data_IF_185488647445
#
_entry.id   IF_185488647445
#
_cell.length_a   1.000
_cell.length_b   1.000
_cell.length_c   1.000
_cell.angle_alpha   90.00
_cell.angle_beta   90.00
_cell.angle_gamma   90.00
#
_symmetry.space_group_name_H-M   'P 1'
#
loop_
_entity.id
_entity.type
_entity.pdbx_description
1 polymer ?
#
# COMPACT_ATOMS: atom_id res chain seq x y z
N UNK A 1 9.76 -10.69 -3.46
CA UNK A 1 10.10 -9.34 -3.98
C UNK A 1 11.56 -8.98 -3.52
N UNK A 2 12.68 -8.36 -3.92
CA UNK A 2 13.93 -8.03 -2.60
C UNK A 2 13.48 -6.52 -2.20
N UNK A 3 13.95 -6.31 -1.39
CA UNK A 3 13.85 -4.66 -0.21
C UNK A 3 13.97 -3.93 -1.47
N UNK A 4 12.91 -2.89 -1.38
CA UNK A 4 13.54 -2.08 -1.99
C UNK A 4 14.44 -0.63 -1.83
N UNK A 5 15.32 -0.20 -2.37
CA UNK A 5 16.28 1.21 -1.63
C UNK A 5 15.72 2.40 -1.27
N UNK A 6 14.73 2.77 -1.73
CA UNK A 6 13.90 3.79 -1.50
C UNK A 6 13.60 3.55 0.02
N UNK A 7 13.58 2.72 0.62
CA UNK A 7 12.58 2.24 2.34
C UNK A 7 13.93 2.96 3.32
N UNK A 8 15.09 3.20 2.50
CA UNK A 8 16.37 3.88 3.45
C UNK A 8 16.08 5.41 3.66
N UNK A 9 14.64 6.13 2.56
CA UNK A 9 13.97 7.44 2.95
C UNK A 9 13.04 7.40 3.94
N UNK A 10 12.76 6.51 4.15
CA UNK A 10 11.14 6.06 5.43
C UNK A 10 11.68 6.23 6.68
N UNK A 11 11.20 7.09 7.13
CA UNK A 11 11.71 7.33 8.75
C UNK A 11 10.74 7.22 9.65
N UNK A 12 10.53 6.65 11.01
CA UNK A 12 9.34 6.30 11.99
C UNK A 12 9.47 7.52 12.97
N UNK A 13 8.14 8.31 12.95
CA UNK A 13 8.54 9.30 13.72
C UNK A 13 7.22 9.35 14.65
N UNK A 14 7.66 10.20 16.12
CA UNK A 14 6.52 9.82 17.29
C UNK A 14 5.49 11.18 16.27
N UNK A 15 4.21 10.71 16.37
CA UNK A 15 3.42 11.09 15.70
C UNK A 15 1.93 10.67 16.65
N UNK A 16 1.37 12.17 17.29
CA UNK A 16 -0.16 12.09 17.79
C UNK A 16 -0.94 12.79 16.81
N UNK A 17 -2.35 12.42 17.00
CA UNK A 17 -2.94 13.43 16.78
C UNK A 17 -4.11 14.45 17.40
N UNK A 18 -4.07 15.74 17.32
CA UNK A 18 -4.66 16.58 17.77
C UNK A 18 -5.99 16.41 18.94
N UNK A 19 -5.96 15.86 20.13
CA UNK A 19 -7.23 15.65 20.97
C UNK A 19 -7.67 14.31 20.82
N UNK A 20 -6.99 13.51 20.45
CA UNK A 20 -6.85 12.36 20.80
C UNK A 20 -6.09 11.47 20.97
N UNK A 21 -6.30 10.38 21.93
CA UNK A 21 -5.06 9.61 22.74
C UNK A 21 -4.60 8.64 21.98
N UNK A 22 -5.00 8.24 20.90
CA UNK A 22 -4.40 6.95 20.13
C UNK A 22 -3.10 7.27 19.58
N UNK A 23 -2.03 6.12 19.44
CA UNK A 23 -0.81 5.66 19.10
C UNK A 23 -1.31 5.90 17.67
N UNK A 24 -0.81 6.81 16.55
CA UNK A 24 -0.54 5.82 15.43
C UNK A 24 0.83 5.85 14.90
N UNK A 25 0.80 5.00 13.99
CA UNK A 25 2.01 4.81 13.20
C UNK A 25 2.43 5.97 12.23
N UNK A 26 3.31 6.65 12.33
CA UNK A 26 3.90 7.83 11.43
C UNK A 26 5.39 7.70 10.78
N UNK A 27 5.34 7.63 9.31
CA UNK A 27 6.20 7.74 9.05
C UNK A 27 6.73 9.30 8.15
N UNK A 28 7.82 9.53 8.12
CA UNK A 28 8.27 10.86 6.92
C UNK A 28 9.27 10.04 5.88
N UNK A 29 9.36 10.41 4.69
CA UNK A 29 9.72 10.43 3.15
C UNK A 29 10.66 11.17 3.45
N UNK A 30 11.79 10.74 3.69
CA UNK A 30 13.12 12.07 3.68
C UNK A 30 13.45 11.92 2.26
N UNK A 31 13.36 11.84 1.27
CA UNK A 31 13.97 11.60 -0.06
C UNK A 31 15.08 12.47 -0.65
N UNK A 32 15.86 12.12 -1.60
CA UNK A 32 16.92 12.89 -2.11
C UNK A 32 16.46 12.44 -3.38
N UNK A 33 17.62 13.20 -4.46
CA UNK A 33 17.49 12.77 -6.09
C UNK A 33 18.69 11.88 -5.96
N UNK A 34 18.93 10.68 -5.64
CA UNK A 34 19.29 10.07 -5.69
C UNK A 34 18.82 8.60 -7.02
N UNK A 35 19.31 9.33 -8.52
CA UNK A 35 19.27 8.28 -9.79
C UNK A 35 19.16 6.95 -9.28
N UNK A 36 20.35 6.11 -8.35
CA UNK A 36 20.05 5.01 -8.00
C UNK A 36 18.83 3.86 -7.57
N UNK A 37 18.52 5.01 -6.59
CA UNK A 37 17.24 4.66 -5.44
C UNK A 37 16.37 5.22 -6.57
N UNK A 38 16.17 5.52 -7.27
CA UNK A 38 14.66 6.47 -8.12
C UNK A 38 14.52 5.26 -9.29
N UNK A 39 15.72 5.29 -9.82
CA UNK A 39 16.05 3.91 -10.87
C UNK A 39 14.96 2.40 -10.12
N UNK A 40 15.82 2.03 -9.25
CA UNK A 40 15.51 0.60 -8.48
C UNK A 40 13.75 0.71 -7.89
N UNK A 41 13.23 1.94 -7.49
CA UNK A 41 11.91 2.11 -7.22
C UNK A 41 11.03 1.91 -8.50
N UNK A 42 11.33 2.37 -9.24
CA UNK A 42 10.41 2.92 -10.45
C UNK A 42 10.27 1.22 -11.46
N UNK A 43 11.69 0.49 -11.12
CA UNK A 43 11.36 -0.84 -11.66
C UNK A 43 10.49 -2.12 -10.93
N UNK A 44 10.66 -1.59 -9.28
CA UNK A 44 9.74 -2.58 -8.52
C UNK A 44 8.37 -1.93 -8.46
N UNK A 45 7.91 -0.78 -8.93
CA UNK A 45 6.69 -0.52 -9.28
C UNK A 45 6.40 -0.74 -10.51
N UNK A 46 7.24 -1.17 -11.53
CA UNK A 46 6.77 -1.18 -12.89
C UNK A 46 6.74 -2.94 -12.96
N UNK A 47 7.44 -3.95 -12.08
CA UNK A 47 7.06 -5.40 -11.92
C UNK A 47 5.93 -5.58 -10.67
N UNK A 48 5.16 -4.78 -10.22
CA UNK A 48 4.29 -5.24 -9.87
C UNK A 48 2.98 -4.82 -10.88
N UNK A 49 3.12 -4.09 -12.19
CA UNK A 49 2.28 -4.16 -13.60
C UNK A 49 2.26 -5.73 -14.45
N UNK A 50 3.41 -5.91 -14.58
CA UNK A 50 4.04 -6.84 -15.41
C UNK A 50 5.28 -7.49 -15.24
N UNK A 51 5.66 -8.93 -15.09
CA UNK A 51 6.89 -9.19 -14.95
C UNK A 51 7.63 -8.94 -15.90
N UNK A 52 8.74 -9.27 -15.99
CA UNK A 52 10.12 -8.89 -17.29
C UNK A 52 9.92 -9.69 -18.37
N UNK A 53 9.36 -11.35 -18.03
CA UNK A 53 9.32 -11.90 -19.30
C UNK A 53 8.31 -11.73 -19.52
N UNK A 54 7.25 -11.20 -18.81
CA UNK A 54 5.84 -11.39 -19.80
C UNK A 54 6.10 -9.93 -20.77
N UNK A 55 6.80 -8.74 -19.57
CA UNK A 55 7.15 -7.72 -20.82
C UNK A 55 7.99 -8.13 -22.15
N UNK A 56 8.74 -8.48 -22.01
CA UNK A 56 9.67 -9.46 -23.20
C UNK A 56 8.92 -9.96 -24.33
N UNK A 57 8.08 -11.30 -23.90
CA UNK A 57 7.40 -11.91 -24.70
C UNK A 57 5.86 -10.58 -25.70
N UNK A 58 5.23 -10.26 -24.50
CA UNK A 58 4.54 -8.96 -25.28
C UNK A 58 5.21 -7.88 -26.33
N UNK A 59 6.33 -7.91 -26.25
CA UNK A 59 7.45 -6.59 -26.88
C UNK A 59 7.61 -7.08 -28.39
N UNK A 60 8.15 -8.61 -28.35
CA UNK A 60 8.36 -9.58 -29.28
C UNK A 60 7.63 -10.00 -30.58
N UNK A 61 6.07 -10.56 -29.67
CA UNK A 61 4.74 -10.71 -30.34
C UNK A 61 4.70 -9.02 -30.90
N UNK A 62 4.53 -8.06 -30.49
CA UNK A 62 3.80 -6.57 -30.89
C UNK A 62 4.84 -6.26 -32.02
N UNK A 63 6.63 -6.55 -31.81
CA UNK A 63 7.34 -6.03 -32.88
C UNK A 63 7.11 -4.65 -32.33
N UNK A 64 7.24 -4.24 -30.62
CA UNK A 64 7.07 -2.65 -30.11
C UNK A 64 8.50 -2.59 -29.24
N UNK A 65 8.97 -1.63 -28.54
CA UNK A 65 9.77 -1.73 -28.16
C UNK A 65 9.24 -1.48 -26.18
N UNK A 66 9.75 -2.09 -25.24
CA UNK A 66 9.49 -1.80 -24.15
C UNK A 66 9.13 -0.53 -23.72
N UNK A 67 9.44 0.34 -23.70
CA UNK A 67 9.11 1.87 -23.44
C UNK A 67 7.67 2.31 -24.39
N UNK A 68 7.70 2.04 -25.43
CA UNK A 68 6.56 2.06 -26.45
C UNK A 68 5.19 1.03 -25.59
N UNK A 69 5.32 0.09 -25.47
CA UNK A 69 4.67 -0.83 -25.05
C UNK A 69 4.15 -0.59 -23.44
N UNK A 70 4.93 -0.28 -22.64
CA UNK A 70 4.55 -0.09 -20.86
C UNK A 70 3.79 1.34 -20.89
N UNK A 71 4.35 2.47 -21.89
CA UNK A 71 3.72 3.66 -22.20
C UNK A 71 2.35 3.81 -22.51
N UNK A 72 1.93 2.79 -23.90
CA UNK A 72 0.44 2.68 -24.20
C UNK A 72 -0.41 1.81 -23.59
N UNK A 73 -0.08 0.68 -22.73
CA UNK A 73 -0.55 0.03 -22.26
C UNK A 73 -0.86 -0.45 -21.07
N UNK A 74 0.77 -0.25 -20.19
CA UNK A 74 0.60 -0.18 -18.66
C UNK A 74 0.55 0.33 -17.73
N UNK A 75 1.61 1.84 -17.88
CA UNK A 75 1.93 2.54 -17.13
C UNK A 75 1.07 4.37 -17.29
N UNK A 76 0.34 5.21 -15.84
CA UNK A 76 -0.68 5.70 -16.26
C UNK A 76 -0.04 7.06 -16.65
N UNK A 77 -0.21 7.50 -17.58
CA UNK A 77 0.16 8.71 -17.86
C UNK A 77 0.11 10.02 -17.20
N UNK A 78 0.91 11.25 -16.92
CA UNK A 78 0.62 11.98 -16.03
C UNK A 78 -0.05 12.78 -16.80
N UNK A 79 0.22 12.89 -18.14
CA UNK A 79 -1.52 14.31 -18.77
C UNK A 79 -2.66 13.26 -19.76
N UNK A 80 -2.71 12.01 -18.97
CA UNK A 80 -3.93 11.63 -19.42
C UNK A 80 -4.89 11.72 -18.04
N UNK A 81 -6.65 11.70 -18.76
CA UNK A 81 -7.22 12.15 -17.47
C UNK A 81 -7.22 12.06 -15.96
N UNK A 82 -7.09 10.97 -15.87
CA UNK A 82 -7.10 9.96 -14.41
C UNK A 82 -5.70 9.47 -13.98
N UNK A 83 -4.91 10.35 -14.77
CA UNK A 83 -3.49 9.46 -14.76
C UNK A 83 -3.09 10.07 -13.70
N UNK A 84 -2.52 11.15 -13.26
CA UNK A 84 -2.11 11.11 -12.00
C UNK A 84 -2.65 10.96 -10.41
N UNK A 85 -4.18 10.35 -10.56
CA UNK A 85 -5.06 9.96 -9.49
C UNK A 85 -4.66 8.54 -9.77
N UNK A 86 -4.15 7.64 -10.61
CA UNK A 86 -3.52 6.21 -10.79
C UNK A 86 -2.50 6.31 -10.03
N UNK A 87 -1.60 7.20 -10.77
CA UNK A 87 -0.13 7.26 -10.05
C UNK A 87 -0.37 7.13 -8.72
N UNK A 88 -0.67 7.93 -8.15
CA UNK A 88 -1.13 8.90 -6.62
C UNK A 88 -1.73 7.32 -5.97
N UNK A 89 -2.47 6.90 -6.38
CA UNK A 89 -2.95 5.42 -5.57
C UNK A 89 -2.12 4.59 -5.11
N UNK A 90 -1.82 3.77 -6.66
CA UNK A 90 -1.00 2.64 -7.22
C UNK A 90 0.60 2.82 -5.84
N UNK A 91 1.02 4.24 -6.10
CA UNK A 91 2.50 4.22 -5.60
C UNK A 91 2.25 4.07 -4.10
N UNK A 92 0.72 4.64 -3.60
CA UNK A 92 0.65 4.99 -2.50
C UNK A 92 0.46 3.13 -1.74
N UNK A 93 -0.37 2.71 -2.47
CA UNK A 93 -0.97 1.14 -2.15
C UNK A 93 0.41 0.57 -1.96
N UNK A 94 1.29 0.38 -2.95
CA UNK A 94 2.69 -0.18 -3.26
C UNK A 94 3.63 0.32 -1.67
N UNK A 95 3.77 1.08 -1.67
CA UNK A 95 4.45 1.78 -0.14
C UNK A 95 3.84 1.06 0.75
N UNK A 96 2.66 1.64 1.37
CA UNK A 96 2.08 0.93 2.51
C UNK A 96 2.14 -0.58 2.42
N UNK A 97 2.40 -1.07 1.02
CA UNK A 97 2.23 -2.68 1.32
C UNK A 97 3.47 -2.71 1.18
N UNK A 98 5.17 -2.28 0.62
CA UNK A 98 6.24 -2.32 1.53
C UNK A 98 6.53 -2.08 3.09
N UNK A 99 6.03 -1.46 3.28
CA UNK A 99 6.16 -0.97 4.89
C UNK A 99 5.42 -2.71 5.67
N UNK A 100 4.10 -2.75 5.38
CA UNK A 100 3.95 -4.09 5.76
C UNK A 100 4.73 -5.56 5.70
N UNK A 101 5.54 -5.22 4.99
CA UNK A 101 5.92 -6.55 4.19
C UNK A 101 7.29 -6.19 4.77
N UNK A 102 8.25 -5.38 4.79
CA UNK A 102 9.73 -5.33 5.42
C UNK A 102 10.08 -4.47 6.40
N UNK A 103 9.17 -3.95 6.73
CA UNK A 103 9.14 -3.51 8.30
C UNK A 103 8.00 -3.59 9.27
N UNK A 104 7.44 -4.61 9.11
CA UNK A 104 6.44 -5.13 9.84
C UNK A 104 6.69 -6.45 9.70
N UNK A 105 7.11 -7.12 8.82
CA UNK A 105 7.07 -8.65 8.47
C UNK A 105 5.89 -9.40 8.24
N UNK A 106 4.99 -8.87 7.16
CA UNK A 106 3.77 -9.44 7.21
C UNK A 106 4.13 -10.35 5.22
N UNK A 107 3.71 -11.51 5.35
CA UNK A 107 3.60 -11.63 3.97
C UNK A 107 2.49 -11.02 3.38
N UNK A 108 2.98 -9.75 1.99
CA UNK A 108 1.97 -9.12 1.56
C UNK A 108 1.40 -9.89 -0.29
N UNK A 109 0.88 -10.44 -0.65
CA UNK A 109 0.61 -11.11 -1.89
C UNK A 109 0.45 -9.74 -2.98
N UNK A 110 1.53 -9.86 -3.98
CA UNK A 110 1.47 -8.70 -4.48
C UNK A 110 0.99 -8.88 -5.92
N UNK A 111 -0.51 -8.96 -6.09
CA UNK A 111 -1.46 -9.21 -7.16
C UNK A 111 -2.11 -8.01 -7.89
N UNK A 112 -2.45 -7.40 -6.69
CA UNK A 112 -3.80 -5.99 -7.30
C UNK A 112 -3.20 -5.88 -8.65
N UNK A 113 -2.38 -5.13 -8.59
CA UNK A 113 -1.73 -3.82 -9.78
C UNK A 113 -1.74 -4.96 -11.23
N UNK A 114 -1.03 -6.38 -10.95
CA UNK A 114 -0.57 -7.60 -11.68
C UNK A 114 -2.64 -7.66 -12.95
N UNK A 115 -2.29 -7.27 -14.33
CA UNK A 115 -3.17 -7.03 -15.18
C UNK A 115 -4.74 -6.59 -14.88
N UNK A 116 -4.11 -5.68 -15.18
CA UNK A 116 -5.62 -4.33 -14.65
C UNK A 116 -6.22 -4.22 -15.97
N UNK A 117 -7.65 -4.44 -15.51
CA UNK A 117 -8.40 -4.16 -16.72
C UNK A 117 -8.53 -2.59 -17.41
N UNK A 118 -7.75 -2.34 -17.08
CA UNK A 118 -7.02 -0.48 -17.69
C UNK A 118 -6.24 -0.02 -16.61
N UNK A 119 -4.91 0.48 -17.10
CA UNK A 119 -3.74 1.48 -16.53
C UNK A 119 -4.16 2.43 -15.60
N UNK A 120 -5.91 2.64 -16.01
CA UNK A 120 -6.13 3.91 -14.53
C UNK A 120 -7.35 3.26 -14.00
N UNK A 121 -7.33 1.95 -13.99
CA UNK A 121 -9.02 1.58 -13.21
C UNK A 121 -8.60 1.07 -11.64
N UNK A 122 -9.01 1.16 -10.85
CA UNK A 122 -8.92 0.47 -9.51
C UNK A 122 -9.58 -0.59 -9.86
N UNK A 123 -9.04 -1.51 -9.26
CA UNK A 123 -9.23 -2.92 -8.89
C UNK A 123 -10.62 -2.81 -7.43
N UNK A 124 -11.61 -3.69 -7.27
CA UNK A 124 -12.20 -3.24 -5.86
C UNK A 124 -11.90 -4.42 -5.02
N UNK A 125 -12.50 -4.01 -3.90
CA UNK A 125 -11.95 -5.24 -2.78
C UNK A 125 -11.17 -4.19 -1.54
N UNK A 126 -10.32 -4.46 -0.56
CA UNK A 126 -9.68 -4.32 0.38
C UNK A 126 -7.99 -4.22 -0.66
N UNK A 127 -7.66 -2.48 -0.22
CA UNK A 127 -6.65 -1.80 -1.02
C UNK A 127 -5.49 -3.05 -0.64
N UNK A 128 -4.94 -3.32 0.74
CA UNK A 128 -3.87 -4.07 1.26
C UNK A 128 -4.24 -5.43 1.79
N UNK A 129 -4.22 -6.43 1.48
CA UNK A 129 -4.21 -7.75 2.60
C UNK A 129 -2.52 -8.31 2.63
N UNK A 130 -2.32 -8.27 3.89
CA UNK A 130 -1.16 -8.87 4.06
C UNK A 130 -1.29 -10.30 5.52
N UNK A 131 -0.36 -11.53 5.62
CA UNK A 131 -0.69 -12.16 6.61
C UNK A 131 0.33 -12.66 6.88
N UNK A 132 0.10 -13.18 8.59
CA UNK A 132 1.35 -13.98 9.11
C UNK A 132 1.06 -15.04 9.62
N UNK A 133 1.64 -16.27 9.22
CA UNK A 133 1.53 -17.05 10.16
C UNK A 133 1.92 -17.45 11.76
N UNK A 134 1.30 -18.08 12.46
CA UNK A 134 2.22 -17.95 14.09
C UNK A 134 3.28 -19.57 14.33
N UNK A 135 3.14 -20.29 13.28
CA UNK A 135 4.13 -21.34 12.73
C UNK A 135 5.01 -21.58 11.73
N UNK A 136 5.66 -21.66 11.81
CA UNK A 136 7.33 -21.99 10.46
C UNK A 136 6.24 -23.18 9.66
N UNK A 137 5.43 -23.88 10.12
CA UNK A 137 5.00 -25.44 9.66
C UNK A 137 3.65 -25.11 9.45
N UNK A 138 3.20 -23.49 9.29
CA UNK A 138 1.98 -23.45 8.52
C UNK A 138 0.49 -24.04 9.72
N UNK A 139 0.61 -24.58 10.70
CA UNK A 139 -0.27 -25.47 11.07
C UNK A 139 -1.15 -24.47 11.74
N UNK A 140 -3.09 -24.29 11.52
CA UNK A 140 -3.71 -23.36 11.77
C UNK A 140 -3.12 -23.17 13.52
N UNK A 141 -3.41 -21.83 13.44
CA UNK A 141 -3.05 -21.32 15.10
C UNK A 141 -4.46 -20.00 14.91
N UNK A 142 -4.68 -19.81 16.37
CA UNK A 142 -5.89 -18.45 16.72
C UNK A 142 -4.74 -17.21 16.91
N UNK A 143 -3.49 -17.66 16.91
CA UNK A 143 -2.35 -16.23 16.95
C UNK A 143 -2.04 -15.89 15.19
N UNK A 144 -1.97 -16.68 14.36
CA UNK A 144 -2.37 -16.40 12.63
C UNK A 144 -3.16 -14.63 12.54
N UNK A 145 -2.45 -13.95 12.06
CA UNK A 145 -2.80 -12.71 11.82
C UNK A 145 -2.90 -12.41 10.06
N UNK A 146 -4.38 -11.64 9.79
CA UNK A 146 -4.47 -11.04 8.54
C UNK A 146 -4.95 -9.86 9.10
N UNK A 147 -4.15 -8.71 7.96
CA UNK A 147 -4.10 -7.61 7.51
C UNK A 147 -5.22 -7.00 6.52
N UNK A 148 -6.09 -6.73 6.73
CA UNK A 148 -7.10 -5.46 6.11
C UNK A 148 -6.65 -4.35 6.12
N UNK A 149 -5.80 -3.35 5.18
CA UNK A 149 -5.91 -2.27 5.31
C UNK A 149 -6.53 -1.07 4.10
N UNK A 150 -6.99 -0.29 4.03
CA UNK A 150 -7.18 1.20 3.34
C UNK A 150 -6.53 1.91 3.09
N UNK A 151 -6.26 2.72 2.36
CA UNK A 151 -5.41 3.46 1.90
C UNK A 151 -6.29 4.59 1.15
N UNK A 152 -5.48 5.79 1.52
CA UNK A 152 -6.02 6.87 0.77
C UNK A 152 -5.01 7.88 0.87
N UNK A 153 -4.54 8.50 -0.72
CA UNK A 153 -3.43 9.26 -0.80
C UNK A 153 -3.99 10.84 -1.60
N UNK A 154 -3.76 12.13 -0.58
CA UNK A 154 -3.79 12.99 -1.10
C UNK A 154 -2.38 13.70 -1.80
N UNK A 155 -1.44 13.03 -2.99
CA UNK A 155 -0.24 13.60 -2.75
C UNK A 155 0.43 15.24 -3.34
N UNK A 156 -1.12 15.55 -3.98
CA UNK A 156 -0.43 17.27 -4.46
C UNK A 156 -0.93 18.25 -3.69
N UNK A 157 -1.45 18.01 -2.31
CA UNK A 157 -1.32 19.08 -1.40
C UNK A 157 -1.13 18.60 -0.13
N UNK A 158 -1.04 19.22 1.22
CA UNK A 158 -1.03 18.89 2.48
C UNK A 158 -2.60 18.70 2.89
N UNK A 159 -2.87 17.68 3.19
CA UNK A 159 -4.17 17.59 3.43
C UNK A 159 -4.32 16.28 4.97
N UNK A 160 -4.19 16.28 5.66
CA UNK A 160 -4.30 15.29 6.72
C UNK A 160 -5.99 14.59 7.18
N UNK A 161 -6.75 15.13 6.30
CA UNK A 161 -7.97 14.88 6.59
C UNK A 161 -8.14 13.45 5.52
N UNK A 162 -7.21 12.91 4.79
CA UNK A 162 -6.92 11.85 4.31
C UNK A 162 -6.83 10.66 5.50
N UNK A 163 -6.47 11.16 6.67
CA UNK A 163 -7.24 10.24 7.79
C UNK A 163 -8.45 9.57 7.77
N UNK A 164 -9.29 10.76 7.79
CA UNK A 164 -10.68 10.45 8.18
C UNK A 164 -11.18 9.36 7.02
N UNK A 165 -10.80 9.86 5.72
CA UNK A 165 -11.53 9.34 4.35
C UNK A 165 -10.77 7.86 4.76
N UNK A 166 -9.40 7.62 5.19
CA UNK A 166 -9.09 6.48 4.99
C UNK A 166 -9.81 5.44 6.29
N UNK A 167 -9.89 6.01 7.47
CA UNK A 167 -10.78 5.31 8.57
C UNK A 167 -12.43 5.27 8.16
N UNK A 168 -12.88 6.16 7.61
CA UNK A 168 -14.23 5.46 6.97
C UNK A 168 -14.62 4.58 6.31
N UNK A 169 -13.59 4.78 4.66
CA UNK A 169 -13.32 3.22 4.10
C UNK A 169 -13.25 2.39 4.61
N UNK A 170 -11.95 2.02 5.69
CA UNK A 170 -12.04 0.50 5.79
C UNK A 170 -12.95 -0.12 6.68
N UNK A 171 -14.00 0.78 7.06
CA UNK A 171 -15.45 0.12 7.70
C UNK A 171 -15.81 -0.99 6.81
N UNK A 172 -15.71 -0.79 5.15
CA UNK A 172 -16.09 -1.49 4.33
C UNK A 172 -15.20 -3.26 4.50
N UNK A 173 -13.92 -2.93 4.68
CA UNK A 173 -13.40 -3.98 4.89
C UNK A 173 -13.67 -5.16 5.76
N UNK A 174 -14.51 -4.70 6.74
CA UNK A 174 -15.03 -5.89 7.27
C UNK A 174 -15.95 -7.22 7.02
N UNK A 175 -17.02 -6.00 5.71
CA UNK A 175 -17.96 -6.66 5.06
C UNK A 175 -17.50 -7.53 4.01
N UNK A 176 -16.44 -6.87 2.90
CA UNK A 176 -15.69 -6.73 2.00
C UNK A 176 -14.34 -8.18 1.57
N UNK A 177 -13.83 -8.37 2.79
CA UNK A 177 -12.67 -9.10 3.00
C UNK A 177 -12.60 -10.40 2.26
N UNK A 178 -13.74 -11.29 2.90
CA UNK A 178 -14.03 -12.61 2.13
C UNK A 178 -13.75 -12.67 0.89
N UNK A 179 -14.60 -11.43 0.01
CA UNK A 179 -14.96 -11.52 -1.38
C UNK A 179 -13.43 -10.74 -1.75
N UNK A 180 -12.16 -10.30 -1.00
CA UNK A 180 -10.89 -9.97 -1.40
C UNK A 180 -10.10 -11.00 -1.30
N UNK A 181 -9.95 -11.39 -0.67
CA UNK A 181 -9.54 -12.85 -0.22
C UNK A 181 -9.87 -14.02 -1.18
N UNK A 182 -11.22 -14.52 -1.52
CA UNK A 182 -11.39 -15.02 -2.64
C UNK A 182 -10.91 -14.61 -4.36
N UNK A 183 -10.71 -13.35 -4.29
CA UNK A 183 -10.47 -12.65 -5.93
C UNK A 183 -8.71 -13.14 -5.77
N UNK A 184 -8.10 -12.56 -4.66
CA UNK A 184 -7.12 -12.42 -4.74
C UNK A 184 -6.45 -13.82 -4.59
N UNK A 185 -6.87 -14.86 -4.28
CA UNK A 185 -6.57 -16.53 -4.41
C UNK A 185 -6.44 -17.03 -6.02
N UNK A 186 -7.53 -16.30 -6.70
CA UNK A 186 -7.70 -16.97 -8.16
C UNK A 186 -6.82 -16.29 -8.80
N UNK A 187 -6.52 -14.89 -8.22
CA UNK A 187 -5.80 -14.05 -9.67
C UNK A 187 -4.54 -14.38 -9.08
N UNK A 188 -4.17 -14.77 -7.96
CA UNK A 188 -2.71 -15.57 -7.72
C UNK A 188 -2.31 -16.74 -8.43
N UNK A 189 -3.30 -18.11 -8.35
CA UNK A 189 -3.55 -18.73 -9.34
C UNK A 189 -3.40 -18.95 -10.67
N UNK A 190 -3.94 -17.42 -11.79
CA UNK A 190 -3.78 -17.47 -12.77
C UNK A 190 -1.98 -16.37 -13.08
N UNK A 191 -1.57 -16.46 -11.75
CA UNK A 191 -0.39 -16.15 -11.73
C UNK A 191 0.85 -17.02 -11.42
N UNK A 192 0.28 -18.21 -11.87
CA UNK A 192 0.97 -19.17 -11.08
C UNK A 192 1.87 -19.31 -9.54
N UNK A 193 0.88 -18.90 -8.93
CA UNK A 193 1.52 -18.20 -7.45
C UNK A 193 0.92 -19.54 -6.66
N UNK A 194 0.81 -21.02 -6.51
CA UNK A 194 -0.43 -21.49 -6.18
C UNK A 194 0.31 -21.83 -4.67
N UNK A 195 1.72 -21.70 -4.08
CA UNK A 195 1.30 -21.33 -2.65
C UNK A 195 1.07 -20.44 -1.62
N UNK A 196 1.49 -19.23 -2.53
CA UNK A 196 0.61 -18.12 -1.82
C UNK A 196 -1.16 -18.22 -1.66
N UNK A 197 -1.95 -18.71 -3.00
CA UNK A 197 -3.11 -18.99 -3.27
C UNK A 197 -3.44 -19.81 -2.03
N UNK A 198 -3.09 -21.19 -1.53
CA UNK A 198 -3.20 -22.10 -0.71
C UNK A 198 -2.76 -21.21 0.39
N UNK A 199 -1.80 -20.04 0.95
CA UNK A 199 -2.09 -19.70 2.17
C UNK A 199 -3.32 -18.87 2.29
N UNK A 200 -3.63 -18.41 1.25
CA UNK A 200 -4.80 -16.72 1.35
C UNK A 200 -5.92 -18.10 1.94
N UNK A 201 -5.91 -19.60 1.06
CA UNK A 201 -7.27 -20.07 2.16
C UNK A 201 -7.37 -20.64 3.27
N UNK A 202 -6.23 -20.43 4.24
CA UNK A 202 -6.38 -20.30 5.71
C UNK A 202 -7.08 -19.11 6.46
N UNK A 203 -7.27 -18.28 5.77
CA UNK A 203 -7.91 -16.90 6.48
C UNK A 203 -9.51 -17.20 5.63
N UNK A 204 -9.36 -17.31 4.14
CA UNK A 204 -10.76 -17.58 3.70
C UNK A 204 -11.80 -17.64 4.12
N UNK A 205 -12.19 -19.14 5.42
CA UNK A 205 -12.76 -19.69 6.13
C UNK A 205 -12.92 -19.88 7.97
N UNK A 206 -13.10 -18.75 8.44
CA UNK A 206 -13.12 -18.74 10.09
C UNK A 206 -14.28 -19.54 10.56
N UNK A 207 -15.33 -20.01 10.24
CA UNK A 207 -16.08 -20.16 10.59
C UNK A 207 -16.01 -22.03 10.87
N UNK A 208 -15.12 -22.42 10.49
CA UNK A 208 -14.39 -23.97 10.98
C UNK A 208 -13.40 -23.82 12.14
N UNK A 209 -14.38 -25.33 12.72
CA UNK A 209 -13.71 -25.85 14.08
C UNK A 209 -11.89 -25.72 13.82
N UNK A 210 -11.50 -24.62 14.61
CA UNK A 210 -9.17 -25.00 14.50
C UNK A 210 -9.25 -23.76 13.17
N UNK A 211 -10.48 -22.63 12.96
CA UNK A 211 -9.97 -21.95 11.56
C UNK A 211 -9.62 -20.29 12.11
N UNK A 212 -10.04 -20.06 13.50
CA UNK A 212 -9.70 -19.16 14.34
C UNK A 212 -8.33 -18.19 13.93
N UNK A 213 -8.67 -17.32 13.53
CA UNK A 213 -7.51 -16.00 13.37
C UNK A 213 -7.71 -14.74 13.63
N UNK A 214 -6.61 -13.54 13.78
CA UNK A 214 -7.15 -12.26 14.26
C UNK A 214 -6.95 -11.53 13.23
N UNK A 215 -7.95 -10.69 12.91
CA UNK A 215 -7.92 -9.53 11.51
C UNK A 215 -7.27 -8.49 12.62
N UNK A 216 -6.66 -7.82 11.64
CA UNK A 216 -6.22 -6.63 12.24
C UNK A 216 -6.58 -5.20 10.91
N UNK A 217 -7.28 -4.52 11.23
CA UNK A 217 -7.62 -3.38 10.45
C UNK A 217 -7.04 -2.44 10.28
N UNK A 218 -6.46 -1.59 9.39
CA UNK A 218 -5.48 -0.27 9.33
C UNK A 218 -6.19 0.43 8.29
N UNK A 219 -6.67 1.20 9.21
CA UNK A 219 -6.92 3.02 7.91
C UNK A 219 -5.26 3.47 7.90
N UNK A 220 -4.97 3.89 6.41
CA UNK A 220 -3.98 4.33 6.02
C UNK A 220 -3.70 5.38 4.93
N UNK A 221 -2.86 6.63 5.26
CA UNK A 221 -3.35 8.17 4.88
C UNK A 221 -1.79 8.50 4.41
N UNK A 222 -1.65 9.02 3.57
CA UNK A 222 -0.33 9.67 2.80
C UNK A 222 -0.43 10.94 2.34
N UNK A 223 0.15 12.03 2.84
CA UNK A 223 -0.05 13.73 1.82
C UNK A 223 0.90 14.41 1.90
N UNK A 224 1.42 15.20 0.75
CA UNK A 224 2.47 16.09 1.27
C UNK A 224 2.53 17.36 2.06
N UNK A 225 3.06 16.55 3.21
CA UNK A 225 3.80 17.33 4.67
C UNK A 225 4.82 17.34 4.66
N UNK A 226 5.58 18.84 4.35
CA UNK A 226 7.29 18.49 4.51
C UNK A 226 7.36 18.06 6.02
N UNK A 227 7.21 18.46 7.36
CA UNK A 227 6.85 18.55 8.23
C UNK A 227 6.14 18.61 9.48
N UNK A 228 5.94 17.63 10.25
CA UNK A 228 5.13 17.61 11.37
C UNK A 228 5.15 18.99 12.34
N UNK A 229 3.99 19.83 13.16
CA UNK A 229 4.26 20.77 13.89
C UNK A 229 4.59 19.92 15.09
N UNK A 230 5.90 20.11 15.86
CA UNK A 230 6.08 19.66 17.20
C UNK A 230 5.59 20.39 18.43
N UNK A 231 5.01 19.46 19.37
CA UNK A 231 4.89 19.49 20.48
C UNK A 231 5.64 18.92 21.82
N UNK A 232 5.77 19.49 22.89
CA UNK A 232 6.13 18.49 24.03
C UNK A 232 5.35 17.74 24.94
N UNK A 233 5.83 16.68 24.91
CA UNK A 233 4.90 15.87 25.44
C UNK A 233 5.23 14.57 26.64
N UNK A 234 5.46 15.41 27.63
CA UNK A 234 6.62 15.10 28.85
C UNK A 234 7.50 15.73 28.44
N UNK A 235 9.19 14.92 28.61
CA UNK A 235 10.37 14.96 28.08
C UNK A 235 9.90 15.08 26.61
N UNK A 236 10.18 14.31 25.88
CA UNK A 236 9.92 13.98 23.89
C UNK A 236 9.12 15.10 23.44
N UNK A 237 9.80 15.39 22.36
CA UNK A 237 9.19 16.07 20.97
C UNK A 237 8.10 15.19 20.47
N UNK A 238 6.92 15.42 20.34
CA UNK A 238 6.02 14.81 19.12
C UNK A 238 5.53 15.38 18.19
N UNK A 239 5.58 14.79 16.65
CA UNK A 239 4.73 15.46 15.67
C UNK A 239 3.23 15.29 15.92
N UNK A 240 2.58 17.32 16.05
CA UNK A 240 0.76 16.46 15.74
C UNK A 240 0.34 16.75 14.60
N UNK A 241 -0.62 15.84 14.50
CA UNK A 241 -1.16 15.84 13.15
C UNK A 241 -2.79 16.70 13.71
N UNK A 242 -2.81 17.71 12.56
CA UNK A 242 -4.39 18.59 13.36
C UNK A 242 -5.44 18.55 11.88
N UNK A 243 -6.87 19.20 11.98
CA UNK A 243 -7.06 19.16 10.91
C UNK A 243 -8.15 17.62 10.57
N UNK A 244 -7.96 16.97 11.69
CA UNK A 244 -8.85 15.32 11.93
C UNK A 244 -9.97 15.98 12.81
N UNK A 245 -11.06 15.01 11.83
CA UNK A 245 -12.51 15.19 12.45
C UNK A 245 -12.55 13.85 13.70
N UNK A 246 -12.43 14.45 14.83
CA UNK A 246 -12.40 13.41 16.21
C UNK A 246 -13.80 12.44 16.14
N UNK A 247 -14.96 12.82 15.33
CA UNK A 247 -15.98 11.92 15.06
C UNK A 247 -15.79 10.90 14.44
N UNK A 248 -14.89 10.99 12.86
CA UNK A 248 -14.65 9.78 12.12
C UNK A 248 -13.42 8.95 13.07
N UNK A 249 -12.88 9.58 14.04
CA UNK A 249 -12.08 8.66 14.80
C UNK A 249 -12.17 8.06 16.05
N UNK A 250 -13.64 8.14 16.42
CA UNK A 250 -14.43 7.62 17.19
C UNK A 250 -14.75 6.37 16.63
N UNK A 251 -15.06 6.15 15.42
CA UNK A 251 -15.43 4.51 14.95
C UNK A 251 -13.91 3.81 14.90
N UNK A 252 -12.87 4.49 15.04
CA UNK A 252 -11.84 3.68 15.06
C UNK A 252 -11.23 2.84 16.03
N UNK A 253 -11.75 2.46 17.25
CA UNK A 253 -11.11 2.54 18.19
C UNK A 253 -10.40 0.74 18.11
N UNK A 254 -10.80 -0.06 17.52
CA UNK A 254 -10.27 -1.21 17.30
C UNK A 254 -9.22 -1.00 15.85
N UNK A 255 -9.13 0.07 14.83
CA UNK A 255 -8.45 0.40 13.84
C UNK A 255 -6.97 0.99 14.25
N UNK A 256 -5.84 0.00 13.75
CA UNK A 256 -4.30 1.20 13.75
C UNK A 256 -4.52 1.91 12.45
N UNK A 257 -4.18 2.79 12.64
CA UNK A 257 -3.73 4.26 12.13
C UNK A 257 -2.21 4.68 11.92
N UNK A 258 -2.40 4.27 10.41
CA UNK A 258 -0.74 4.61 9.58
C UNK A 258 -1.24 5.82 8.70
N UNK A 259 0.17 6.47 9.17
CA UNK A 259 0.60 8.24 8.33
C UNK A 259 1.65 8.02 8.09
N UNK A 260 1.48 8.29 6.49
CA UNK A 260 2.69 8.29 5.49
C UNK A 260 2.74 10.45 5.35
N UNK A 261 3.94 11.00 5.55
CA UNK A 261 3.89 12.46 4.79
C UNK A 261 4.86 12.53 4.53
N UNK A 262 5.75 13.90 3.16
CA UNK A 262 6.78 14.10 3.10
C UNK A 262 6.74 15.05 1.98
N UNK A 263 7.91 16.00 1.89
CA UNK A 263 7.84 16.66 0.72
C UNK A 263 7.36 16.41 -0.80
N UNK A 264 6.14 17.48 -1.31
CA UNK A 264 6.39 16.95 -2.69
C UNK A 264 6.25 15.65 -2.79
N UNK A 265 5.14 15.16 -2.52
CA UNK A 265 5.14 13.78 -3.00
C UNK A 265 4.29 13.45 -4.45
N UNK A 266 3.82 14.13 -4.86
CA UNK A 266 3.00 14.23 -6.22
C UNK A 266 4.16 14.10 -7.35
N UNK A 267 5.31 15.28 -6.99
CA UNK A 267 6.02 15.36 -7.64
C UNK A 267 7.46 14.39 -7.85
N UNK A 268 7.82 13.32 -6.71
CA UNK A 268 8.24 12.47 -6.76
C UNK A 268 7.66 10.89 -7.27
N UNK A 269 6.07 10.85 -7.21
CA UNK A 269 5.69 9.92 -7.84
C UNK A 269 5.57 9.94 -9.15
N UNK A 270 5.31 10.84 -9.53
CA UNK A 270 5.46 11.45 -11.12
C UNK A 270 7.26 11.53 -11.90
N UNK A 271 8.08 11.56 -10.85
CA UNK A 271 9.63 11.21 -11.53
C UNK A 271 9.37 9.39 -11.58
N UNK A 272 9.10 9.28 -10.82
CA UNK A 272 9.05 7.60 -10.18
C UNK A 272 8.66 6.92 -11.12
N UNK A 273 7.45 7.56 -11.84
CA UNK A 273 6.30 6.59 -13.11
C UNK A 273 7.43 7.07 -14.47
N UNK A 274 7.98 8.49 -14.77
CA UNK A 274 8.55 8.65 -15.86
C UNK A 274 9.70 7.79 -15.63
N UNK A 275 10.80 6.91 -14.88
CA UNK A 275 11.60 6.50 -14.63
C UNK A 275 10.93 4.86 -15.03
N UNK A 276 9.81 4.52 -14.96
CA UNK A 276 9.30 3.06 -14.91
C UNK A 276 9.53 2.54 -16.50
N UNK A 277 9.27 3.45 -17.58
CA UNK A 277 9.36 3.33 -19.07
C UNK A 277 10.63 3.04 -19.83
N UNK A 278 11.89 2.84 -18.57
CA UNK A 278 12.91 2.66 -19.76
C UNK A 278 13.40 1.01 -19.60
#
# INVERSE_FOLDING_TARGET
MDKPKYLKWIVEEAGVIENFNKTLKCFNIDYNNDAEVLDDWALHIRRHYISDQELEEECDLLGVSPEAYLRANIIPQKDEGLGPTARSNTISEILFSDLLEFIFEYHVPRCRQYNMSGKTVSEHGTDIVGYKFAKEDKKPSKEDRLIAAEVKAILSQNDASVINKAVEDSIKDEYRISLTLNYMRRKLRDMGKIDESNDILRFQFKTKAGHDYTIDYIAAGITSMPTLQKIKKGDKEVGIITGIDGASLAISDYRSIFFVHGKKLMELAHEVYERCKK
#
